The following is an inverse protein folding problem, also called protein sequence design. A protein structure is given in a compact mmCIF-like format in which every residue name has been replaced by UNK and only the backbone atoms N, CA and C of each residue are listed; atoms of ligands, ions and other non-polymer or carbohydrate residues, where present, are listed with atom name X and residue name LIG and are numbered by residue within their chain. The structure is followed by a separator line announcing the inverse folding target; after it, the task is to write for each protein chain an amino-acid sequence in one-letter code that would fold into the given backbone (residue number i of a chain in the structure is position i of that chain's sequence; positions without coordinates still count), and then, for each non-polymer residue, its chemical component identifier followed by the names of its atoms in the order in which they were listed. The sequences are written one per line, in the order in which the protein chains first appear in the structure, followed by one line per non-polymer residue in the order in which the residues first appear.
data_IF_896812037126
#
_entry.id   IF_896812037126
#
_cell.length_a   1.000
_cell.length_b   1.000
_cell.length_c   1.000
_cell.angle_alpha   90.00
_cell.angle_beta   90.00
_cell.angle_gamma   90.00
#
_symmetry.space_group_name_H-M   'P 1'
#
loop_
_entity.id
_entity.type
_entity.pdbx_description
1 polymer ?
#
# COMPACT_ATOMS: atom_id res chain seq x y z
N UNK A 1 -8.64 -9.93 21.92
CA UNK A 1 -10.05 -9.71 21.54
C UNK A 1 -10.64 -10.55 20.26
N UNK A 2 -10.36 -11.20 20.13
CA UNK A 2 -10.61 -12.42 19.18
C UNK A 2 -12.35 -13.02 20.00
N UNK A 3 -12.11 -13.40 20.91
CA UNK A 3 -13.30 -13.86 21.60
C UNK A 3 -14.69 -12.43 21.67
N UNK A 4 -13.93 -11.57 22.05
CA UNK A 4 -15.07 -10.49 22.39
C UNK A 4 -15.46 -9.84 21.03
N UNK A 5 -14.83 -10.16 19.99
CA UNK A 5 -15.06 -9.60 18.32
C UNK A 5 -16.19 -10.43 18.12
N UNK A 6 -15.91 -11.92 18.14
CA UNK A 6 -16.60 -13.20 17.97
C UNK A 6 -18.39 -12.97 19.19
N UNK A 7 -18.04 -12.76 20.37
CA UNK A 7 -19.21 -12.27 21.04
C UNK A 7 -20.35 -11.24 20.65
N UNK A 8 -19.20 -9.78 20.13
CA UNK A 8 -20.02 -9.00 19.58
C UNK A 8 -20.90 -9.12 18.22
N UNK A 9 -19.93 -10.06 17.60
CA UNK A 9 -20.64 -10.45 16.09
C UNK A 9 -21.87 -11.65 16.30
N UNK A 10 -21.95 -12.46 17.26
CA UNK A 10 -22.93 -13.52 17.66
C UNK A 10 -24.39 -12.61 17.92
N UNK A 11 -24.12 -11.75 19.24
CA UNK A 11 -25.14 -10.75 19.21
C UNK A 11 -26.05 -10.22 18.11
N UNK A 12 -24.96 -9.09 17.05
CA UNK A 12 -25.58 -8.45 16.44
C UNK A 12 -26.18 -9.51 15.50
N UNK A 13 -25.63 -10.53 15.21
CA UNK A 13 -26.44 -11.67 14.18
C UNK A 13 -27.64 -12.07 14.50
N UNK A 14 -27.68 -12.59 15.95
CA UNK A 14 -29.08 -12.76 16.92
C UNK A 14 -29.99 -11.81 16.88
N UNK A 15 -29.68 -10.40 17.32
CA UNK A 15 -30.13 -8.72 16.88
C UNK A 15 -31.03 -8.59 15.82
N UNK A 16 -30.00 -8.72 14.60
CA UNK A 16 -30.64 -9.07 13.24
C UNK A 16 -31.27 -9.85 13.10
N UNK A 17 -31.20 -11.18 13.73
CA UNK A 17 -32.49 -12.60 13.42
C UNK A 17 -33.52 -12.02 13.90
N UNK A 18 -33.97 -11.66 15.42
CA UNK A 18 -34.74 -11.61 16.21
C UNK A 18 -35.38 -10.40 15.20
N UNK A 19 -34.78 -9.01 15.52
CA UNK A 19 -35.70 -7.99 14.33
C UNK A 19 -36.15 -8.53 12.94
N UNK A 20 -35.41 -9.16 12.03
CA UNK A 20 -36.10 -9.61 10.94
C UNK A 20 -37.13 -10.21 10.93
N UNK A 21 -37.04 -11.61 11.82
CA UNK A 21 -38.46 -12.74 11.99
C UNK A 21 -39.85 -11.33 12.93
N UNK A 22 -39.08 -10.95 13.83
CA UNK A 22 -40.40 -9.67 14.47
C UNK A 22 -41.20 -9.01 12.87
N UNK A 23 -40.15 -8.58 12.30
CA UNK A 23 -40.25 -7.28 11.32
C UNK A 23 -40.65 -7.97 9.91
N UNK A 24 -41.22 -8.88 9.90
CA UNK A 24 -41.28 -9.62 8.49
C UNK A 24 -42.43 -9.02 7.61
N UNK A 25 -43.04 -7.72 7.86
CA UNK A 25 -43.14 -6.97 7.05
C UNK A 25 -43.05 -6.72 5.50
N UNK A 26 -44.20 -7.12 4.68
CA UNK A 26 -44.23 -6.12 3.58
C UNK A 26 -43.83 -4.71 2.89
N UNK A 27 -42.92 -4.14 2.46
CA UNK A 27 -42.99 -2.55 2.51
C UNK A 27 -42.76 -1.81 1.37
N UNK A 28 -43.85 -1.57 0.55
CA UNK A 28 -43.58 -0.44 -0.64
C UNK A 28 -42.97 0.11 -0.61
N UNK A 29 -41.92 0.01 -1.75
CA UNK A 29 -40.73 0.91 -2.09
C UNK A 29 -41.29 1.96 -3.29
N UNK A 30 -41.65 3.21 -3.38
CA UNK A 30 -41.95 3.98 -4.70
C UNK A 30 -40.83 4.18 -4.98
N UNK A 31 -39.94 4.25 -6.16
CA UNK A 31 -38.77 4.27 -6.78
C UNK A 31 -38.82 5.41 -7.71
N UNK A 32 -39.80 5.03 -8.84
CA UNK A 32 -41.15 6.37 -9.83
C UNK A 32 -42.37 5.81 -9.89
N UNK A 33 -42.85 6.78 -10.30
CA UNK A 33 -44.58 6.75 -9.89
C UNK A 33 -44.93 5.83 -10.52
N UNK A 34 -44.24 5.00 -12.04
CA UNK A 34 -45.04 3.90 -12.26
C UNK A 34 -44.44 2.30 -11.60
N UNK A 35 -43.47 2.47 -10.92
CA UNK A 35 -42.63 1.81 -10.24
C UNK A 35 -42.33 1.48 -8.88
N UNK A 36 -42.92 0.35 -8.38
CA UNK A 36 -43.01 -0.15 -7.22
C UNK A 36 -42.39 -1.44 -6.80
N UNK A 37 -41.29 -1.19 -5.59
CA UNK A 37 -40.97 -2.59 -5.28
C UNK A 37 -41.17 -2.85 -3.73
N UNK A 38 -41.89 -3.70 -4.07
CA UNK A 38 -42.34 -4.83 -3.00
C UNK A 38 -40.48 -5.59 -2.08
N UNK A 39 -40.47 -4.77 -1.07
CA UNK A 39 -39.71 -5.45 -0.42
C UNK A 39 -39.97 -5.63 0.93
N UNK A 40 -38.99 -6.77 1.82
CA UNK A 40 -39.39 -6.84 3.34
C UNK A 40 -38.33 -5.77 4.10
N UNK A 41 -39.53 -5.15 5.14
CA UNK A 41 -39.04 -4.80 6.48
C UNK A 41 -37.31 -4.89 6.49
N UNK A 42 -36.98 -6.25 7.06
CA UNK A 42 -35.54 -6.32 7.26
C UNK A 42 -34.69 -6.14 5.83
N UNK A 43 -34.71 -6.47 4.92
CA UNK A 43 -34.15 -6.51 3.76
C UNK A 43 -33.69 -5.21 3.67
N UNK A 44 -34.66 -3.98 3.34
CA UNK A 44 -34.16 -2.73 3.66
C UNK A 44 -33.16 -2.00 4.75
N UNK A 45 -33.10 -2.76 5.63
CA UNK A 45 -32.15 -2.19 6.75
C UNK A 45 -31.26 -2.89 6.72
N UNK A 46 -31.39 -4.04 6.10
CA UNK A 46 -29.40 -4.61 5.87
C UNK A 46 -29.07 -4.11 4.34
N UNK A 47 -29.99 -3.75 3.35
CA UNK A 47 -29.30 -2.84 2.43
C UNK A 47 -28.93 -1.45 2.68
N UNK A 48 -29.36 -0.85 3.53
CA UNK A 48 -29.07 0.57 4.12
C UNK A 48 -28.07 0.52 4.69
N UNK A 49 -27.67 -0.29 5.50
CA UNK A 49 -26.78 -0.58 6.71
C UNK A 49 -25.38 -0.98 5.76
N UNK A 50 -25.63 -1.98 4.86
CA UNK A 50 -24.56 -2.09 3.75
C UNK A 50 -24.26 -0.88 2.72
N UNK A 51 -25.01 -0.14 2.38
CA UNK A 51 -24.82 1.07 1.79
C UNK A 51 -23.86 2.21 2.57
N UNK A 52 -24.08 2.33 3.53
CA UNK A 52 -23.08 3.02 4.90
C UNK A 52 -21.99 2.38 5.04
N UNK A 53 -21.68 1.32 5.25
CA UNK A 53 -20.69 0.13 5.55
C UNK A 53 -19.92 0.29 4.79
N UNK A 54 -20.28 -0.62 3.75
CA UNK A 54 -19.13 -1.02 2.25
C UNK A 54 -18.33 -0.26 1.63
N UNK A 55 -18.69 1.45 1.85
CA UNK A 55 -17.46 2.52 1.44
C UNK A 55 -16.89 2.45 2.22
N UNK A 56 -16.90 2.50 3.31
CA UNK A 56 -16.22 3.10 4.88
C UNK A 56 -15.54 1.68 4.79
N UNK A 57 -15.72 0.72 4.58
CA UNK A 57 -14.65 -0.74 5.24
C UNK A 57 -14.19 -0.98 3.54
N UNK A 58 -14.37 -0.31 2.74
CA UNK A 58 -13.21 -0.73 1.33
C UNK A 58 -12.56 0.45 1.75
N UNK A 59 -12.92 1.45 2.11
CA UNK A 59 -11.75 2.44 2.24
C UNK A 59 -10.47 1.81 3.11
N UNK A 60 -11.02 1.80 4.56
CA UNK A 60 -10.19 0.76 5.54
C UNK A 60 -9.66 -0.03 5.22
N UNK A 61 -10.14 -1.36 4.14
CA UNK A 61 -8.95 -2.51 3.36
C UNK A 61 -8.34 -2.07 2.92
N UNK A 62 -8.58 -0.66 1.76
CA UNK A 62 -7.45 -0.17 0.78
C UNK A 62 -6.44 -0.07 1.57
N UNK A 63 -6.61 0.98 2.60
CA UNK A 63 -5.59 1.70 3.43
C UNK A 63 -4.82 0.50 3.98
N UNK A 64 -5.36 -0.30 4.63
CA UNK A 64 -4.42 -1.68 5.14
C UNK A 64 -3.41 -2.01 4.25
N UNK A 65 -3.92 -2.28 3.04
CA UNK A 65 -3.58 -3.02 1.43
C UNK A 65 -2.23 -2.62 1.46
N UNK A 66 -2.52 -0.79 1.59
CA UNK A 66 -1.45 0.25 0.89
C UNK A 66 -0.09 0.15 1.86
N UNK A 67 -0.56 0.03 2.94
CA UNK A 67 0.38 0.13 4.09
C UNK A 67 1.59 -1.14 4.34
N UNK A 68 1.01 -2.34 3.85
CA UNK A 68 1.45 -3.84 4.06
C UNK A 68 2.08 -3.53 2.48
N UNK A 69 1.95 -3.28 1.83
CA UNK A 69 2.68 -2.82 -0.02
C UNK A 69 4.12 -2.44 0.36
N UNK A 70 4.16 -1.30 1.27
CA UNK A 70 4.94 0.01 1.07
C UNK A 70 5.83 -0.56 2.32
N UNK A 71 5.46 -1.64 3.03
CA UNK A 71 6.38 -2.08 4.21
C UNK A 71 7.33 -3.26 3.40
N UNK A 72 6.31 -4.00 2.55
CA UNK A 72 6.87 -5.10 2.64
C UNK A 72 8.45 -4.63 0.94
N UNK A 73 8.05 -3.65 0.11
CA UNK A 73 8.64 -3.23 -0.81
C UNK A 73 10.03 -2.56 0.04
N UNK A 74 9.65 -1.67 0.89
CA UNK A 74 11.00 -1.24 2.57
C UNK A 74 11.73 -2.49 2.73
N UNK A 75 10.91 -3.64 3.40
CA UNK A 75 12.02 -4.55 3.58
C UNK A 75 12.32 -5.26 2.26
N UNK A 76 12.01 -5.65 1.75
CA UNK A 76 12.90 -5.96 0.39
C UNK A 76 13.89 -5.20 0.10
N UNK A 77 14.17 -4.08 -0.04
CA UNK A 77 14.96 -3.40 -0.66
C UNK A 77 16.26 -2.73 0.72
N UNK A 78 16.01 -2.76 1.73
CA UNK A 78 16.58 -2.90 3.16
C UNK A 78 17.18 -4.16 3.01
N UNK A 79 16.45 -5.28 2.79
CA UNK A 79 17.35 -6.54 2.54
C UNK A 79 18.44 -6.78 1.38
N UNK A 80 18.03 -6.38 0.28
CA UNK A 80 19.00 -6.41 -0.78
C UNK A 80 20.04 -5.56 -0.45
N UNK A 81 19.93 -4.44 0.17
CA UNK A 81 21.32 -3.60 0.64
C UNK A 81 21.84 -3.83 1.54
N UNK A 82 21.55 -4.91 2.35
CA UNK A 82 22.08 -5.54 3.74
C UNK A 82 22.75 -6.86 2.83
N UNK A 83 22.28 -7.44 1.85
CA UNK A 83 23.22 -8.68 1.21
C UNK A 83 23.71 -8.10 0.52
N UNK A 84 25.32 -8.76 0.55
CA UNK A 84 26.42 -8.47 -0.45
C UNK A 84 25.97 -8.94 -1.63
N UNK A 85 26.72 -7.89 -2.85
CA UNK A 85 26.26 -8.54 -4.01
C UNK A 85 26.97 -10.13 -3.92
N UNK A 86 27.00 -11.09 -4.86
CA UNK A 86 27.41 -12.06 -5.07
C UNK A 86 29.00 -11.57 -6.23
N UNK A 87 30.62 -11.62 -5.61
CA UNK A 87 31.37 -11.60 -5.81
C UNK A 87 31.37 -12.20 -7.72
N UNK A 88 31.51 -11.02 -8.56
CA UNK A 88 31.45 -12.40 -10.05
C UNK A 88 32.16 -13.10 -9.89
N UNK A 89 31.89 -14.24 -10.02
CA UNK A 89 32.65 -16.02 -10.71
C UNK A 89 33.60 -15.05 -11.52
N UNK A 90 35.15 -14.92 -11.21
CA UNK A 90 36.01 -14.55 -12.44
C UNK A 90 36.48 -15.86 -13.51
N UNK A 91 35.35 -15.80 -14.52
CA UNK A 91 36.05 -16.56 -15.62
C UNK A 91 37.55 -16.87 -15.90
N UNK A 92 37.63 -17.54 -15.65
CA UNK A 92 39.43 -18.04 -16.09
C UNK A 92 39.35 -18.02 -17.65
N UNK A 93 40.61 -16.83 -17.73
CA UNK A 93 40.74 -16.38 -18.81
C UNK A 93 42.45 -17.35 -18.72
N UNK A 94 42.90 -18.28 -19.73
CA UNK A 94 43.87 -19.01 -20.28
C UNK A 94 45.51 -17.67 -19.73
N UNK A 95 46.14 -18.27 -19.20
CA UNK A 95 47.57 -17.57 -19.04
C UNK A 95 48.41 -17.04 -20.54
N UNK A 96 49.23 -15.98 -20.10
CA UNK A 96 50.20 -15.03 -20.56
C UNK A 96 50.84 -15.74 -21.90
N UNK A 97 51.33 -14.97 -22.40
CA UNK A 97 52.57 -15.10 -22.64
C UNK A 97 53.15 -13.07 -23.24
N UNK A 98 54.29 -13.21 -22.54
CA UNK A 98 54.96 -12.41 -23.12
C UNK A 98 54.87 -11.08 -23.67
N UNK A 99 55.44 -9.49 -23.91
CA UNK A 99 56.64 -8.93 -23.21
C UNK A 99 56.84 -7.48 -23.44
N UNK A 100 57.56 -6.81 -22.50
CA UNK A 100 58.42 -5.33 -23.06
C UNK A 100 57.39 -4.33 -22.46
N UNK A 101 57.75 -3.77 -21.32
CA UNK A 101 58.30 -2.78 -20.56
C UNK A 101 57.84 -1.32 -21.77
N UNK A 102 57.71 -0.01 -21.10
CA UNK A 102 58.21 1.11 -20.74
C UNK A 102 57.62 2.06 -19.72
N UNK A 103 58.23 2.31 -18.77
CA UNK A 103 57.93 3.99 -18.41
C UNK A 103 56.73 4.96 -17.29
N UNK A 104 56.86 5.10 -16.83
CA UNK A 104 55.59 5.96 -16.00
C UNK A 104 55.36 7.30 -16.31
N UNK A 105 53.97 7.90 -16.17
CA UNK A 105 53.46 9.00 -16.39
C UNK A 105 52.24 9.28 -15.42
N UNK A 106 52.77 10.42 -15.00
CA UNK A 106 52.08 11.12 -13.31
C UNK A 106 50.35 11.04 -13.32
N UNK A 107 50.05 11.67 -12.32
CA UNK A 107 48.85 11.45 -12.18
C UNK A 107 47.67 12.77 -12.91
N UNK A 108 46.43 12.33 -14.01
CA UNK A 108 45.77 13.13 -14.60
C UNK A 108 44.90 13.39 -13.42
N UNK A 109 44.69 14.79 -12.81
CA UNK A 109 43.98 14.97 -12.00
C UNK A 109 43.01 15.99 -12.80
N UNK A 110 41.53 15.92 -12.80
CA UNK A 110 40.35 16.58 -13.70
C UNK A 110 40.42 18.00 -13.03
N UNK A 111 40.43 18.70 -14.03
CA UNK A 111 40.90 20.13 -13.37
C UNK A 111 39.44 20.62 -12.24
N UNK A 112 39.23 21.45 -11.20
CA UNK A 112 38.79 21.89 -10.32
C UNK A 112 37.80 22.90 -10.77
N UNK A 113 36.17 22.04 -10.91
CA UNK A 113 35.10 23.69 -11.28
C UNK A 113 35.37 24.97 -10.51
N UNK A 114 35.80 25.56 -11.14
CA UNK A 114 35.22 26.78 -10.70
C UNK A 114 34.08 27.48 -10.65
N UNK A 115 33.49 27.09 -9.42
CA UNK A 115 31.88 27.46 -8.77
C UNK A 115 32.08 29.00 -8.30
N UNK A 116 31.98 30.25 -8.81
CA UNK A 116 31.50 31.30 -7.69
C UNK A 116 30.94 30.83 -6.57
N UNK A 117 30.92 30.53 -5.68
CA UNK A 117 30.23 31.12 -4.43
C UNK A 117 29.35 32.66 -4.87
N UNK A 118 28.67 32.79 -5.03
CA UNK A 118 27.12 33.52 -5.46
C UNK A 118 27.27 33.97 -3.70
N UNK A 119 27.25 35.05 -3.02
CA UNK A 119 27.20 35.68 -1.45
C UNK A 119 25.24 36.09 -1.78
N UNK A 120 24.93 35.35 -0.98
CA UNK A 120 23.17 35.36 -0.94
C UNK A 120 22.90 36.83 -0.56
N UNK A 121 21.96 37.75 -1.43
CA UNK A 121 21.51 39.13 -0.93
C UNK A 121 20.80 39.07 0.04
N UNK A 122 21.51 39.93 0.91
CA UNK A 122 20.78 40.28 2.10
C UNK A 122 19.23 41.11 2.10
N UNK A 123 18.21 40.63 3.10
CA UNK A 123 16.78 41.00 2.62
C UNK A 123 16.93 42.62 3.66
N UNK A 124 16.69 43.99 3.22
CA UNK A 124 16.53 44.67 4.26
C UNK A 124 14.97 44.79 4.85
N UNK A 125 15.20 45.38 6.46
CA UNK A 125 13.81 45.66 6.94
C UNK A 125 12.47 46.29 6.09
#
# INVERSE_FOLDING_TARGET
MQIVRTIGWVLLLFSLLAFSFFNWKPVEVQIWSNLVLETKLPALVVVSFLLGLVPMWLVHRASKWRATRRINALETATNRLATPAPAPAAAAAPASAAAATTAPSSPDLPPEPANPVEPEPSKPA
#
